data_IF_972483209317
#
_entry.id   IF_972483209317
#
_cell.length_a   1.000
_cell.length_b   1.000
_cell.length_c   1.000
_cell.angle_alpha   90.00
_cell.angle_beta   90.00
_cell.angle_gamma   90.00
#
_symmetry.space_group_name_H-M   'P 1'
#
loop_
_entity.id
_entity.type
_entity.pdbx_description
1 polymer ?
#
# COMPACT_ATOMS: atom_id res chain seq x y z
N UNK A 1 2.92 12.66 12.47
CA UNK A 1 1.75 12.63 11.13
C UNK A 1 0.63 10.82 11.24
N UNK A 2 -0.27 11.46 10.97
CA UNK A 2 -0.72 9.37 10.71
C UNK A 2 -0.87 8.82 9.52
N UNK A 3 -0.81 7.78 9.78
CA UNK A 3 -0.75 6.97 8.93
C UNK A 3 -2.04 5.97 8.45
N UNK A 4 -2.42 6.03 7.29
CA UNK A 4 -4.04 5.50 6.61
C UNK A 4 -3.56 4.11 6.09
N UNK A 5 -4.05 2.99 6.84
CA UNK A 5 -4.05 1.69 5.79
C UNK A 5 -5.68 1.61 5.34
N UNK A 6 -5.52 1.21 4.24
CA UNK A 6 -6.74 0.67 3.58
C UNK A 6 -7.03 -0.78 3.57
N UNK A 7 -7.44 -1.06 4.42
CA UNK A 7 -8.28 -2.26 4.70
C UNK A 7 -9.37 -2.90 4.55
N UNK A 8 -10.03 -2.22 3.57
CA UNK A 8 -11.63 -2.62 3.73
C UNK A 8 -11.85 -3.66 1.86
N UNK A 9 -10.57 -4.12 1.09
CA UNK A 9 -11.15 -4.83 -0.44
C UNK A 9 -11.61 -6.68 0.10
N UNK A 10 -12.16 -7.24 -0.82
CA UNK A 10 -12.81 -8.74 -1.03
C UNK A 10 -11.19 -9.14 -0.83
N UNK A 11 -10.09 -8.99 -1.66
CA UNK A 11 -8.53 -9.71 -2.17
C UNK A 11 -8.90 -10.93 -2.32
N UNK A 12 -9.99 -10.82 -3.50
CA UNK A 12 -10.37 -11.88 -3.95
C UNK A 12 -9.26 -13.14 -4.71
N UNK A 13 -8.16 -12.07 -5.24
CA UNK A 13 -6.97 -12.53 -5.95
C UNK A 13 -6.37 -13.66 -5.35
N UNK A 14 -6.17 -13.53 -3.74
CA UNK A 14 -5.51 -14.11 -2.63
C UNK A 14 -6.15 -15.81 -2.78
N UNK A 15 -6.96 -15.72 -2.89
CA UNK A 15 -8.58 -17.25 -3.07
C UNK A 15 -8.83 -17.46 -1.90
N UNK A 16 -8.98 -18.70 -1.58
CA UNK A 16 -9.73 -19.35 -0.64
C UNK A 16 -9.89 -18.65 0.68
N UNK A 17 -8.41 -18.32 1.16
CA UNK A 17 -8.49 -17.85 2.24
C UNK A 17 -9.12 -16.35 2.58
N UNK A 18 -9.10 -15.63 1.79
CA UNK A 18 -9.74 -14.22 1.53
C UNK A 18 -11.75 -14.22 1.97
N UNK A 19 -12.04 -15.88 1.31
CA UNK A 19 -13.18 -16.46 2.01
C UNK A 19 -13.71 -16.35 3.50
N UNK A 20 -12.30 -16.31 3.88
CA UNK A 20 -12.74 -16.77 5.72
C UNK A 20 -12.54 -15.55 6.46
N UNK A 21 -10.94 -14.61 5.76
CA UNK A 21 -10.73 -13.76 6.80
C UNK A 21 -9.95 -12.64 5.58
N UNK A 22 -10.04 -10.84 5.83
CA UNK A 22 -9.88 -10.34 5.16
C UNK A 22 -8.20 -10.25 4.83
N UNK A 23 -7.69 -9.70 3.55
CA UNK A 23 -6.78 -10.06 2.66
C UNK A 23 -5.40 -9.35 3.84
N UNK A 24 -5.63 -8.50 4.63
CA UNK A 24 -4.96 -7.75 5.88
C UNK A 24 -4.65 -8.61 7.13
N UNK A 25 -5.33 -9.68 6.76
CA UNK A 25 -5.32 -10.21 8.39
C UNK A 25 -4.41 -12.05 7.72
N UNK A 26 -4.46 -12.31 6.30
CA UNK A 26 -4.00 -13.26 6.27
C UNK A 26 -2.22 -13.47 6.23
N UNK A 27 -2.14 -14.86 7.24
CA UNK A 27 -0.48 -14.89 7.69
C UNK A 27 0.34 -15.07 6.52
N UNK A 28 1.79 -14.09 6.86
CA UNK A 28 2.92 -14.97 6.50
C UNK A 28 3.78 -14.93 7.49
N UNK A 29 3.96 -16.70 7.26
CA UNK A 29 4.89 -17.30 9.01
C UNK A 29 3.66 -16.85 10.37
N UNK A 30 3.80 -16.63 10.92
CA UNK A 30 3.09 -16.35 12.11
C UNK A 30 2.70 -15.53 12.51
N UNK A 31 2.67 -14.24 11.66
CA UNK A 31 1.90 -13.14 11.94
C UNK A 31 1.11 -12.63 10.68
N UNK A 32 -0.24 -11.82 11.27
CA UNK A 32 -0.91 -10.88 9.70
C UNK A 32 -0.07 -10.15 8.92
N UNK A 33 -0.18 -10.32 7.43
CA UNK A 33 0.99 -9.08 6.65
C UNK A 33 0.11 -7.56 7.24
N UNK A 34 -0.51 -7.17 7.83
CA UNK A 34 -0.95 -5.64 8.30
C UNK A 34 0.28 -5.80 9.51
N UNK A 35 0.43 -6.24 10.10
CA UNK A 35 1.88 -6.52 11.53
C UNK A 35 2.87 -5.92 10.81
N UNK A 36 3.27 -6.56 10.12
CA UNK A 36 4.24 -5.87 9.25
C UNK A 36 4.58 -4.55 8.74
N UNK A 37 3.22 -4.74 8.47
CA UNK A 37 3.03 -2.78 7.97
C UNK A 37 3.35 -2.03 8.70
N UNK A 38 2.85 -2.36 9.48
CA UNK A 38 2.69 -1.65 11.47
C UNK A 38 4.15 -1.59 11.75
N UNK A 39 4.60 -1.98 12.06
CA UNK A 39 5.55 -2.69 12.33
C UNK A 39 7.15 -2.06 11.61
N UNK A 40 6.79 -2.07 9.79
CA UNK A 40 7.77 -1.02 9.25
C UNK A 40 7.54 0.01 9.34
N UNK A 41 6.24 0.98 9.72
CA UNK A 41 5.76 1.93 9.75
C UNK A 41 6.47 2.41 11.59
N UNK A 42 6.63 1.56 12.04
CA UNK A 42 6.78 1.98 13.65
C UNK A 42 8.44 2.45 13.52
N UNK A 43 9.35 1.40 13.21
CA UNK A 43 10.52 1.49 12.93
C UNK A 43 11.03 2.95 12.21
N UNK A 44 10.75 3.74 11.62
CA UNK A 44 10.77 5.31 11.03
C UNK A 44 9.85 6.33 12.24
N UNK A 45 9.34 6.01 13.21
CA UNK A 45 8.59 6.79 14.10
C UNK A 45 7.42 7.01 14.27
N UNK A 46 6.35 6.51 12.88
CA UNK A 46 5.05 6.33 12.71
C UNK A 46 4.37 5.88 13.70
N UNK A 47 3.02 6.02 14.98
CA UNK A 47 2.71 4.72 15.51
C UNK A 47 1.13 5.60 16.04
N UNK A 48 0.51 6.32 14.53
CA UNK A 48 -0.91 6.94 14.78
C UNK A 48 -1.19 6.42 13.46
N UNK A 49 -2.06 5.07 13.92
CA UNK A 49 -2.58 4.68 12.84
C UNK A 49 -3.94 4.69 12.27
N UNK A 50 -4.90 4.45 11.50
CA UNK A 50 -6.22 5.01 11.03
C UNK A 50 -6.26 3.72 10.21
N UNK A 51 -6.60 2.83 10.08
CA UNK A 51 -7.12 1.40 9.55
C UNK A 51 -8.79 1.37 9.42
N UNK A 52 -8.93 2.06 7.52
CA UNK A 52 -10.08 1.93 7.04
C UNK A 52 -10.60 0.68 6.50
N UNK A 53 -11.52 0.04 7.39
CA UNK A 53 -12.04 -0.85 7.70
C UNK A 53 -13.33 -1.19 6.68
N UNK A 54 -13.87 -2.18 6.51
CA UNK A 54 -14.61 -2.47 4.80
C UNK A 54 -14.96 -4.13 4.76
N UNK A 55 -14.91 -4.99 4.44
CA UNK A 55 -15.04 -6.34 3.81
C UNK A 55 -14.22 -6.87 5.49
N UNK A 56 -15.45 -8.49 5.78
CA UNK A 56 -14.95 -8.83 6.99
C UNK A 56 -14.18 -7.55 8.21
N UNK A 57 -14.22 -5.83 8.38
CA UNK A 57 -13.39 -5.61 9.10
C UNK A 57 -13.75 -5.23 10.27
N UNK A 58 -14.91 -6.64 10.87
CA UNK A 58 -15.16 -6.83 12.67
C UNK A 58 -13.51 -7.80 13.01
N UNK A 59 -13.13 -8.56 11.87
CA UNK A 59 -11.90 -9.45 12.43
C UNK A 59 -10.66 -8.53 12.94
N UNK A 60 -10.50 -8.09 11.99
CA UNK A 60 -9.41 -6.59 12.39
C UNK A 60 -9.45 -5.81 13.13
N UNK A 61 -10.31 -5.31 13.34
CA UNK A 61 -10.97 -4.35 15.36
C UNK A 61 -10.88 -5.68 15.90
N UNK A 62 -11.54 -6.89 15.80
CA UNK A 62 -11.36 -7.63 17.04
C UNK A 62 -9.74 -7.70 17.42
N UNK A 63 -9.00 -8.00 16.41
CA UNK A 63 -7.90 -8.60 16.34
C UNK A 63 -6.60 -7.32 17.49
N UNK A 64 -6.91 -5.88 16.81
CA UNK A 64 -6.52 -4.90 17.75
C UNK A 64 -7.16 -4.52 18.98
N UNK A 65 -8.10 -4.71 19.00
CA UNK A 65 -9.01 -4.88 20.29
C UNK A 65 -8.66 -5.60 21.68
N UNK A 66 -8.06 -7.14 21.41
CA UNK A 66 -7.28 -8.47 22.08
C UNK A 66 -5.79 -7.80 22.32
N UNK A 67 -5.04 -7.21 21.55
CA UNK A 67 -3.64 -7.12 21.33
C UNK A 67 -3.08 -5.77 21.39
N UNK A 68 -3.41 -5.34 22.68
CA UNK A 68 -3.39 -3.79 23.00
C UNK A 68 -2.13 -3.12 23.30
N UNK A 69 -1.19 -4.16 23.04
CA UNK A 69 0.36 -4.06 23.85
C UNK A 69 1.29 -3.75 22.44
N UNK A 70 0.73 -3.02 21.55
CA UNK A 70 1.42 -2.60 20.63
C UNK A 70 2.82 -1.72 20.76
N UNK A 71 1.75 -0.65 21.29
CA UNK A 71 2.78 0.46 22.03
C UNK A 71 2.58 1.91 21.19
N UNK A 72 1.29 1.21 20.55
CA UNK A 72 0.92 2.38 19.29
C UNK A 72 -0.43 3.07 19.48
N UNK A 73 -1.05 3.46 18.41
CA UNK A 73 -2.35 4.51 18.67
C UNK A 73 -3.09 3.82 17.32
N UNK A 74 -4.10 2.62 17.31
CA UNK A 74 -4.62 2.04 16.40
C UNK A 74 -6.23 2.42 16.77
N UNK A 75 -6.80 3.09 15.51
CA UNK A 75 -8.30 3.47 15.28
C UNK A 75 -8.77 2.90 14.16
N UNK A 76 -9.42 1.97 14.55
CA UNK A 76 -10.47 1.27 13.37
C UNK A 76 -11.37 2.28 12.71
N UNK A 77 -11.63 1.83 11.49
CA UNK A 77 -13.12 3.20 11.04
C UNK A 77 -13.69 2.37 10.36
N UNK A 78 -14.56 1.75 10.51
CA UNK A 78 -15.66 1.31 9.39
C UNK A 78 -15.91 2.06 8.01
N UNK A 79 -15.61 1.93 6.97
CA UNK A 79 -15.98 2.86 5.79
C UNK A 79 -16.99 1.96 4.82
N UNK A 80 -17.66 0.90 5.05
CA UNK A 80 -18.79 0.37 4.60
C UNK A 80 -17.86 -0.63 3.58
N UNK A 81 -18.69 -1.79 3.27
CA UNK A 81 -18.51 -3.27 2.78
C UNK A 81 -17.85 -3.38 1.36
N UNK A 82 -19.05 -2.43 0.68
CA UNK A 82 -18.47 -1.98 -1.01
C UNK A 82 -18.14 -0.74 -0.86
N UNK A 83 -17.45 0.02 -0.27
CA UNK A 83 -16.63 1.37 -0.51
C UNK A 83 -15.37 1.36 -1.46
N UNK A 84 -15.08 2.12 -2.60
CA UNK A 84 -14.01 1.93 -2.95
C UNK A 84 -12.69 2.88 -2.32
N UNK A 85 -11.78 2.80 -3.09
CA UNK A 85 -10.15 3.29 -2.29
C UNK A 85 -10.68 4.77 -2.08
N UNK A 86 -10.75 5.53 -3.11
CA UNK A 86 -11.09 6.78 -2.78
C UNK A 86 -12.36 7.16 -1.83
N UNK A 87 -13.53 6.43 -2.04
CA UNK A 87 -14.57 7.06 -1.01
C UNK A 87 -14.13 6.20 0.41
N UNK A 88 -13.47 5.48 0.72
CA UNK A 88 -12.88 5.09 2.19
C UNK A 88 -12.00 6.20 2.36
N UNK A 89 -10.91 6.60 1.83
CA UNK A 89 -10.43 8.08 2.87
C UNK A 89 -11.27 9.57 2.23
N UNK A 90 -12.18 9.65 1.76
CA UNK A 90 -12.89 10.25 1.96
C UNK A 90 -13.72 10.07 3.28
N UNK A 91 -14.10 9.30 3.63
CA UNK A 91 -15.21 8.86 4.90
C UNK A 91 -14.38 9.19 6.33
N UNK A 92 -12.94 9.30 5.85
CA UNK A 92 -11.95 9.37 6.63
C UNK A 92 -11.50 10.90 7.05
N UNK A 93 -11.98 11.83 6.65
CA UNK A 93 -11.54 13.35 5.95
C UNK A 93 -11.96 14.20 7.55
N UNK A 94 -12.88 13.60 8.38
CA UNK A 94 -13.50 13.82 9.79
C UNK A 94 -11.94 14.02 10.74
N UNK A 95 -11.21 12.59 10.57
CA UNK A 95 -9.84 12.07 11.46
C UNK A 95 -8.69 12.81 10.92
N UNK A 96 -8.63 13.32 9.87
CA UNK A 96 -7.33 14.04 8.91
C UNK A 96 -7.17 15.05 8.76
N UNK A 97 -8.46 16.05 9.15
CA UNK A 97 -8.64 17.22 8.66
C UNK A 97 -7.96 18.06 9.39
N UNK A 98 -7.60 17.81 10.85
CA UNK A 98 -6.27 18.43 11.52
C UNK A 98 -5.01 18.26 11.38
N UNK A 99 -4.61 17.03 10.19
CA UNK A 99 -3.42 16.77 9.95
C UNK A 99 -3.16 17.82 8.54
N UNK A 100 -1.35 18.57 8.59
CA UNK A 100 -1.11 19.17 7.23
C UNK A 100 -0.94 18.42 6.23
N UNK A 101 -0.18 16.99 6.96
CA UNK A 101 0.08 15.48 5.52
C UNK A 101 -0.04 14.50 6.48
N UNK A 102 -0.50 13.71 5.94
CA UNK A 102 -1.06 12.42 6.14
C UNK A 102 -0.26 10.92 5.20
N UNK A 103 -0.20 10.18 5.45
CA UNK A 103 0.39 8.65 4.63
C UNK A 103 -0.72 8.10 4.67
N UNK A 104 -0.79 7.47 3.64
CA UNK A 104 -1.32 6.19 3.09
C UNK A 104 -0.91 4.70 2.46
N UNK A 105 -1.05 3.88 2.59
CA UNK A 105 -0.97 2.40 2.28
C UNK A 105 -2.01 1.22 2.21
N UNK A 106 -1.34 0.74 0.95
CA UNK A 106 -2.42 -0.97 1.51
C UNK A 106 -1.91 -1.57 2.21
N UNK A 107 -3.10 -2.66 2.72
CA UNK A 107 -3.29 -3.27 3.28
C UNK A 107 -2.35 -5.06 3.39
N UNK A 108 -1.86 -5.06 1.99
CA UNK A 108 -0.87 -5.74 1.46
C UNK A 108 0.26 -5.85 0.85
N UNK A 109 0.61 -4.81 0.81
CA UNK A 109 2.08 -4.09 0.41
C UNK A 109 3.21 -4.06 1.51
N UNK A 110 4.27 -4.92 0.94
CA UNK A 110 5.60 -4.69 1.82
C UNK A 110 7.24 -3.77 0.87
N UNK A 111 7.75 -2.74 1.74
CA UNK A 111 8.55 -2.25 0.87
C UNK A 111 9.76 -2.34 2.30
N UNK A 112 10.89 -2.01 1.60
CA UNK A 112 12.32 -1.65 2.29
C UNK A 112 12.35 -0.09 2.21
N UNK A 113 11.52 0.70 1.43
CA UNK A 113 11.93 2.27 1.50
C UNK A 113 12.42 3.17 2.69
N UNK A 114 12.85 4.13 2.47
CA UNK A 114 13.27 5.15 3.62
C UNK A 114 11.57 5.82 3.98
N UNK A 115 10.46 5.62 4.43
CA UNK A 115 9.71 6.18 4.43
C UNK A 115 9.93 7.90 5.48
N UNK A 116 11.20 8.44 5.69
CA UNK A 116 11.27 9.25 6.41
C UNK A 116 11.72 10.50 4.91
N UNK A 117 12.52 9.28 4.10
CA UNK A 117 13.15 10.36 2.91
C UNK A 117 11.49 10.57 1.69
N UNK A 118 11.09 9.42 2.09
CA UNK A 118 9.58 9.80 1.19
C UNK A 118 8.92 11.32 1.69
N UNK A 119 8.83 10.83 3.22
CA UNK A 119 7.75 12.65 4.18
C UNK A 119 8.62 13.39 3.63
N UNK A 120 10.52 13.51 3.69
CA UNK A 120 10.90 15.06 3.29
C UNK A 120 11.33 14.89 1.81
N UNK A 121 10.84 14.17 0.86
CA UNK A 121 10.43 14.56 -0.78
C UNK A 121 9.09 15.18 -0.98
N UNK A 122 8.24 14.82 -0.04
CA UNK A 122 6.76 15.38 -0.19
C UNK A 122 6.80 16.76 0.26
N UNK A 123 7.33 17.25 1.59
CA UNK A 123 7.36 18.59 1.85
C UNK A 123 7.85 19.43 1.63
N UNK A 124 9.29 19.04 0.43
CA UNK A 124 10.07 20.00 -0.09
C UNK A 124 9.19 20.25 -0.61
N UNK A 125 8.33 19.56 -1.88
CA UNK A 125 7.96 19.94 -3.09
C UNK A 125 6.73 20.45 -2.87
N UNK A 126 5.78 20.24 -1.98
CA UNK A 126 4.86 21.24 -1.48
C UNK A 126 3.75 20.64 -2.70
N UNK A 127 3.15 19.45 -2.72
CA UNK A 127 2.52 19.22 -3.95
C UNK A 127 1.42 18.63 -3.20
N UNK A 128 0.25 18.44 -3.70
CA UNK A 128 -1.08 17.49 -3.09
C UNK A 128 -0.55 16.04 -2.62
N UNK A 129 0.05 15.43 -3.08
CA UNK A 129 0.19 13.90 -3.36
C UNK A 129 1.96 13.35 -3.44
N UNK A 130 2.36 12.89 -2.91
CA UNK A 130 3.47 11.73 -3.37
C UNK A 130 3.05 10.56 -3.37
N UNK A 131 3.50 9.82 -4.61
CA UNK A 131 3.56 8.21 -4.45
C UNK A 131 4.93 7.80 -4.74
N UNK A 132 5.15 6.39 -3.95
CA UNK A 132 6.32 5.83 -3.89
C UNK A 132 5.79 5.11 -5.44
N UNK A 133 6.73 5.39 -6.99
CA UNK A 133 6.64 4.33 -7.80
C UNK A 133 8.35 3.60 -8.05
N UNK A 134 7.84 2.13 -8.41
CA UNK A 134 8.08 1.05 -8.01
C UNK A 134 8.68 0.60 -9.61
N UNK A 135 9.43 -0.40 -10.06
CA UNK A 135 9.54 -1.20 -11.15
C UNK A 135 8.48 -2.67 -10.92
N UNK A 136 7.45 -2.88 -12.06
CA UNK A 136 6.97 -3.73 -11.72
C UNK A 136 7.94 -5.23 -11.59
N UNK A 137 7.97 -6.38 -11.03
CA UNK A 137 8.32 -7.63 -11.08
C UNK A 137 7.76 -8.11 -11.84
N UNK A 138 8.86 -8.51 -13.29
CA UNK A 138 8.26 -9.14 -14.39
C UNK A 138 7.87 -10.55 -14.10
N UNK A 139 6.92 -10.63 -14.65
CA UNK A 139 6.34 -12.31 -14.72
C UNK A 139 6.46 -13.52 -15.45
N UNK A 140 7.14 -12.64 -16.62
CA UNK A 140 7.31 -13.37 -17.80
C UNK A 140 8.71 -12.69 -18.56
N UNK A 141 9.44 -13.79 -19.71
CA UNK A 141 10.43 -13.02 -20.45
C UNK A 141 10.11 -12.02 -21.38
N UNK A 142 10.59 -11.36 -21.38
CA UNK A 142 10.77 -10.35 -22.43
C UNK A 142 11.33 -11.20 -23.62
N UNK A 143 10.44 -10.33 -25.09
CA UNK A 143 11.00 -11.20 -26.70
C UNK A 143 11.47 -9.61 -27.25
N UNK A 144 12.00 -9.57 -27.94
CA UNK A 144 12.11 -8.49 -29.13
C UNK A 144 12.26 -9.39 -30.26
N UNK A 145 11.49 -8.77 -31.38
CA UNK A 145 11.28 -9.28 -32.39
C UNK A 145 11.64 -8.44 -33.55
N UNK A 146 12.71 -9.08 -34.39
CA UNK A 146 13.02 -8.16 -36.11
C UNK A 146 12.17 -9.16 -37.11
N UNK A 147 10.95 -8.73 -37.93
CA UNK A 147 9.90 -9.51 -38.30
C UNK A 147 9.72 -10.27 -37.19
N UNK A 148 9.37 -11.46 -37.87
CA UNK A 148 9.31 -13.13 -37.00
C UNK A 148 10.33 -13.26 -36.88
N UNK A 149 11.72 -12.86 -36.55
CA UNK A 149 12.79 -13.37 -35.62
C UNK A 149 12.92 -12.94 -33.98
N UNK A 150 12.93 -13.67 -33.43
CA UNK A 150 13.51 -13.60 -32.00
C UNK A 150 14.58 -13.00 -31.87
N UNK A 151 14.87 -11.60 -31.76
CA UNK A 151 16.71 -10.93 -31.49
C UNK A 151 17.06 -10.97 -30.35
N UNK A 152 16.47 -10.91 -29.68
CA UNK A 152 16.77 -10.72 -28.33
C UNK A 152 15.18 -11.01 -27.32
N UNK A 153 15.85 -12.01 -26.10
CA UNK A 153 15.30 -13.16 -25.06
C UNK A 153 15.89 -12.67 -23.85
N UNK A 154 15.17 -12.28 -23.04
CA UNK A 154 15.43 -12.27 -21.93
C UNK A 154 14.70 -12.56 -20.75
N UNK A 155 14.42 -13.77 -19.81
CA UNK A 155 13.50 -14.24 -18.49
C UNK A 155 13.79 -13.23 -17.39
N UNK A 156 12.25 -12.88 -17.17
CA UNK A 156 12.21 -12.31 -16.45
C UNK A 156 12.95 -10.60 -15.97
N UNK A 157 13.49 -10.19 -16.98
CA UNK A 157 14.21 -8.90 -17.03
C UNK A 157 13.59 -7.78 -16.76
N UNK A 158 14.03 -6.71 -15.19
CA UNK A 158 13.45 -5.83 -14.83
C UNK A 158 12.89 -5.04 -15.51
N UNK A 159 11.69 -4.45 -16.22
CA UNK A 159 11.08 -3.72 -17.00
C UNK A 159 12.29 -2.22 -16.81
N UNK A 160 12.69 -1.41 -18.16
CA UNK A 160 13.30 -0.40 -17.62
C UNK A 160 12.72 1.22 -17.95
N UNK A 161 11.47 0.74 -18.37
CA UNK A 161 10.79 2.03 -19.09
C UNK A 161 9.70 2.24 -18.72
N UNK A 162 8.87 1.18 -17.37
CA UNK A 162 8.03 1.52 -16.35
C UNK A 162 7.63 1.87 -15.56
N UNK A 163 7.23 2.18 -14.30
CA UNK A 163 7.09 2.67 -13.28
C UNK A 163 5.44 2.56 -12.84
N UNK A 164 5.42 1.55 -12.09
CA UNK A 164 4.21 1.61 -11.36
C UNK A 164 3.96 2.32 -9.94
N UNK A 165 2.22 2.21 -9.65
CA UNK A 165 2.09 2.73 -8.29
C UNK A 165 2.49 1.77 -7.35
N UNK A 166 3.34 1.83 -6.06
CA UNK A 166 3.50 1.03 -4.78
C UNK A 166 3.37 1.14 -3.90
N UNK A 167 2.14 2.09 -4.11
CA UNK A 167 0.84 1.91 -2.91
C UNK A 167 1.41 2.28 -1.72
N UNK A 168 2.72 2.99 -1.71
CA UNK A 168 2.79 4.26 -0.44
C UNK A 168 2.60 5.44 -0.66
N UNK A 169 2.46 6.52 -0.43
CA UNK A 169 1.76 7.85 -0.20
C UNK A 169 1.98 8.82 0.73
N UNK A 170 2.14 10.08 0.46
CA UNK A 170 2.03 10.97 1.49
C UNK A 170 1.23 12.08 0.71
N UNK A 171 -0.33 12.45 1.17
CA UNK A 171 -0.91 13.31 1.14
C UNK A 171 -1.23 14.63 1.45
N UNK A 172 -1.07 15.69 0.98
CA UNK A 172 -1.29 16.58 1.81
C UNK A 172 -3.06 16.73 1.62
N UNK A 173 -3.97 17.36 3.01
CA UNK A 173 -4.73 17.61 3.23
C UNK A 173 -6.07 17.63 2.16
N UNK A 174 -5.32 18.31 1.22
CA UNK A 174 -5.90 19.19 0.17
C UNK A 174 -6.13 17.66 -0.76
N UNK A 175 -5.85 16.80 -0.53
CA UNK A 175 -6.79 15.38 -0.96
C UNK A 175 -8.29 15.17 -1.67
N UNK A 176 -8.28 15.92 -0.61
CA UNK A 176 -9.94 16.36 -0.23
C UNK A 176 -10.57 16.63 -0.81
N UNK A 177 -10.07 18.06 -1.50
CA UNK A 177 -10.83 18.60 -2.76
C UNK A 177 -10.61 18.19 -4.36
N UNK A 178 -10.20 16.87 -4.12
CA UNK A 178 -9.88 16.05 -5.18
C UNK A 178 -11.21 14.73 -5.30
N UNK A 179 -11.69 14.37 -4.11
CA UNK A 179 -12.56 13.36 -3.72
C UNK A 179 -13.66 13.61 -3.84
N UNK A 180 -15.17 13.42 -4.41
CA UNK A 180 -16.38 14.24 -4.48
C UNK A 180 -17.50 12.94 -3.95
N UNK A 181 -17.20 11.48 -4.12
CA UNK A 181 -17.80 10.17 -4.28
C UNK A 181 -17.50 9.18 -3.42
N UNK A 182 -18.63 8.77 -2.60
CA UNK A 182 -18.15 7.74 -1.45
C UNK A 182 -18.22 6.25 -2.48
N UNK A 183 -18.36 6.32 -3.95
CA UNK A 183 -17.75 5.09 -4.89
C UNK A 183 -17.49 5.40 -5.72
N UNK A 184 -15.91 5.93 -5.67
CA UNK A 184 -14.79 6.31 -6.46
C UNK A 184 -13.43 5.54 -5.97
N UNK A 185 -12.94 5.30 -7.14
CA UNK A 185 -11.40 4.54 -6.65
C UNK A 185 -10.34 5.85 -6.63
N UNK A 186 -9.32 5.94 -5.95
CA UNK A 186 -8.32 7.03 -5.85
C UNK A 186 -7.77 6.54 -6.90
N UNK A 187 -7.16 5.44 -7.55
CA UNK A 187 -6.27 5.15 -8.20
C UNK A 187 -6.56 5.69 -9.97
N UNK A 188 -7.89 5.73 -9.94
CA UNK A 188 -8.52 6.62 -11.19
C UNK A 188 -8.91 8.32 -11.23
N UNK A 189 -10.12 8.58 -11.33
CA UNK A 189 -10.18 10.14 -11.58
C UNK A 189 -9.40 10.91 -10.26
N UNK A 190 -9.56 10.98 -8.84
CA UNK A 190 -8.45 11.34 -7.95
C UNK A 190 -6.84 12.07 -8.71
N UNK A 191 -6.34 10.52 -8.57
CA UNK A 191 -5.23 10.77 -9.37
C UNK A 191 -4.91 11.53 -10.56
N UNK A 192 -5.77 10.71 -11.31
CA UNK A 192 -5.80 11.21 -12.76
C UNK A 192 -5.87 12.70 -12.88
N UNK A 193 -7.21 13.55 -12.12
CA UNK A 193 -6.86 14.47 -11.56
C UNK A 193 -5.80 15.15 -11.25
N UNK A 194 -4.89 15.08 -10.10
CA UNK A 194 -3.98 15.45 -9.75
C UNK A 194 -2.60 15.27 -10.92
N UNK A 195 -2.88 14.50 -11.95
CA UNK A 195 -1.54 14.21 -12.40
C UNK A 195 -1.86 15.37 -13.58
N UNK A 196 -3.06 15.55 -13.99
CA UNK A 196 -3.36 16.47 -15.31
C UNK A 196 -3.32 18.05 -14.33
N UNK A 197 -3.45 18.26 -13.20
CA UNK A 197 -3.06 19.38 -12.50
C UNK A 197 -1.76 19.81 -12.07
N UNK A 198 -0.67 18.79 -12.18
CA UNK A 198 0.59 18.34 -12.29
C UNK A 198 0.72 18.55 -10.50
N UNK A 199 0.25 18.05 -9.64
CA UNK A 199 -0.03 17.87 -8.27
C UNK A 199 0.05 17.04 -7.40
N UNK A 200 0.94 15.98 -8.25
CA UNK A 200 1.57 14.58 -7.94
C UNK A 200 2.55 14.46 -8.61
N UNK A 201 3.73 14.09 -7.44
CA UNK A 201 4.77 13.38 -7.88
C UNK A 201 5.21 12.11 -7.97
N UNK A 202 5.99 11.60 -8.24
CA UNK A 202 6.58 10.13 -8.04
C UNK A 202 7.70 9.83 -7.13
N UNK A 203 8.09 9.16 -6.26
CA UNK A 203 9.15 8.97 -5.49
C UNK A 203 9.48 8.11 -5.82
N UNK A 204 10.40 7.77 -6.47
CA UNK A 204 11.66 6.25 -7.12
C UNK A 204 12.33 5.66 -6.14
N UNK A 205 11.26 4.31 -6.03
CA UNK A 205 12.33 3.30 -5.02
C UNK A 205 12.66 2.27 -6.08
N UNK A 206 13.97 1.86 -5.97
CA UNK A 206 14.37 0.77 -6.45
C UNK A 206 14.95 -0.36 -5.84
N UNK A 207 14.73 -0.19 -4.54
CA UNK A 207 14.53 -1.30 -3.28
C UNK A 207 13.77 -2.88 -3.23
N UNK A 208 13.49 -3.43 -2.52
CA UNK A 208 12.59 -4.04 -2.47
C UNK A 208 10.88 -3.70 -2.53
N UNK A 209 10.18 -4.26 -2.64
CA UNK A 209 8.58 -3.90 -2.85
C UNK A 209 7.97 -4.89 -3.33
N UNK A 210 6.83 -5.42 -2.44
CA UNK A 210 5.68 -7.12 -3.07
C UNK A 210 4.60 -6.47 -2.37
N UNK A 211 3.90 -6.77 -3.32
CA UNK A 211 2.29 -7.00 -2.73
C UNK A 211 2.13 -8.69 -2.56
N UNK A 212 0.90 -8.86 -1.56
CA UNK A 212 0.72 -10.15 -1.49
C UNK A 212 -0.82 -10.38 -1.92
N UNK A 213 -0.43 -10.12 -3.48
CA UNK A 213 -1.74 -10.64 -4.45
C UNK A 213 -2.21 -11.33 -4.45
N UNK A 214 -1.41 -12.50 -5.03
CA UNK A 214 -1.67 -14.04 -5.27
C UNK A 214 -1.35 -15.28 -4.25
N UNK A 215 -1.33 -16.25 -4.07
CA UNK A 215 -1.23 -17.25 -3.08
C UNK A 215 0.47 -17.49 -3.47
N UNK A 216 1.02 -17.39 -4.70
CA UNK A 216 2.71 -16.91 -5.33
C UNK A 216 3.13 -15.78 -4.33
N UNK A 217 2.57 -14.83 -4.62
CA UNK A 217 2.86 -14.19 -3.45
C UNK A 217 3.28 -14.17 -2.16
N UNK A 218 2.16 -14.76 -1.64
CA UNK A 218 2.48 -14.79 0.26
C UNK A 218 3.54 -16.27 0.15
N UNK A 219 3.23 -17.08 -0.72
CA UNK A 219 4.70 -18.23 -0.56
C UNK A 219 6.27 -17.28 -0.81
N UNK A 220 6.20 -16.55 -1.54
CA UNK A 220 7.41 -15.60 -1.62
C UNK A 220 8.28 -15.39 -0.59
N UNK A 221 6.57 -14.13 0.31
CA UNK A 221 7.13 -13.59 1.59
C UNK A 221 7.49 -14.27 2.55
N UNK A 222 6.30 -15.59 2.34
CA UNK A 222 7.03 -16.57 3.57
C UNK A 222 8.38 -17.42 3.54
N UNK A 223 8.73 -17.48 2.41
CA UNK A 223 10.09 -17.85 1.66
C UNK A 223 11.28 -16.79 2.73
N UNK A 224 10.73 -15.51 2.06
CA UNK A 224 12.08 -14.40 2.77
C UNK A 224 12.02 -14.54 4.14
N UNK A 225 10.69 -14.66 4.98
CA UNK A 225 10.56 -14.82 6.29
C UNK A 225 11.36 -15.71 6.94
N UNK A 226 10.99 -17.27 6.27
CA UNK A 226 12.03 -18.27 6.99
C UNK A 226 13.54 -18.30 6.69
N UNK A 227 14.36 -17.62 5.47
CA UNK A 227 15.46 -17.71 5.19
C UNK A 227 16.29 -16.75 6.07
N UNK A 228 15.36 -15.82 6.90
CA UNK A 228 15.62 -14.46 6.93
C UNK A 228 16.20 -13.67 6.22
N UNK A 229 16.00 -13.24 5.32
CA UNK A 229 16.40 -12.61 3.81
C UNK A 229 14.76 -11.78 3.56
N UNK A 230 14.26 -10.99 4.95
CA UNK A 230 13.19 -10.57 4.40
C UNK A 230 13.78 -9.10 4.72
N UNK A 231 13.61 -8.33 3.16
CA UNK A 231 14.18 -6.84 3.37
C UNK A 231 13.33 -5.90 3.98
N UNK A 232 11.69 -6.14 4.58
CA UNK A 232 11.14 -5.15 5.26
C UNK A 232 11.58 -5.25 6.92
N UNK A 233 12.04 -6.08 7.22
CA UNK A 233 12.59 -6.34 8.48
C UNK A 233 14.23 -5.95 9.06
N UNK A 234 15.02 -6.14 8.04
CA UNK A 234 16.75 -5.34 8.17
C UNK A 234 16.22 -3.88 9.14
N UNK A 235 17.32 -3.92 9.70
CA UNK A 235 17.08 -2.44 10.13
C UNK A 235 17.64 -1.31 9.33
#
# INVERSE_FOLDING_TARGET
>A
MKVVILCGGKGTRLGFETKIIPKPMAKIDKEPIILHIINYYKKFGYNDFILALGYKGSIIKNYFKKNKNFLINVRCVNTGKNTLTGGRLLKLKKYLSKEKDFMLTYGDGLTNQNLNKLEKFHTKNNKVATMTIVRPPVRFGEVKMRGNLVNNFKEKPQIRDSWINGGFFVFNKNIFKFLSKENEMLEKEPLEKLSKKKQILGFKHLGFWQCMDTPRDKEYLIKLLKTKKAPWKTR
#
